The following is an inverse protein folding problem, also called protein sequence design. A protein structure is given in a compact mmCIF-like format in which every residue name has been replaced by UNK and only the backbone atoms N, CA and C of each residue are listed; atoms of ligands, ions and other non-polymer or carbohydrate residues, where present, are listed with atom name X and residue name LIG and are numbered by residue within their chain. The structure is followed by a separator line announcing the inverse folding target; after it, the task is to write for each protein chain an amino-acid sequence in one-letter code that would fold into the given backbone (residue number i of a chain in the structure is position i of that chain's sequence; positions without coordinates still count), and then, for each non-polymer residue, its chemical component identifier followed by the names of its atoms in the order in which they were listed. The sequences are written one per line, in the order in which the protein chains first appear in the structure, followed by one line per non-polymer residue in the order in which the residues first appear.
data_IF_263169759954
#
_entry.id   IF_263169759954
#
_cell.length_a   1.000
_cell.length_b   1.000
_cell.length_c   1.000
_cell.angle_alpha   90.00
_cell.angle_beta   90.00
_cell.angle_gamma   90.00
#
_symmetry.space_group_name_H-M   'P 1'
#
loop_
_entity.id
_entity.type
_entity.pdbx_description
1 polymer ?
#
# COMPACT_ATOMS: atom_id res chain seq x y z
N UNK A 1 37.56 4.31 -45.03
CA UNK A 1 38.16 4.88 -43.85
C UNK A 1 36.90 6.07 -43.50
N UNK A 2 36.29 6.47 -42.36
CA UNK A 2 35.80 5.82 -41.70
C UNK A 2 34.63 6.06 -41.63
N UNK A 3 33.39 4.85 -41.25
CA UNK A 3 32.04 4.73 -40.65
C UNK A 3 31.85 5.30 -39.57
N UNK A 4 31.21 6.32 -39.13
CA UNK A 4 30.72 6.83 -37.76
C UNK A 4 30.23 5.69 -37.44
N UNK A 5 30.33 5.59 -35.91
CA UNK A 5 29.69 4.31 -35.22
C UNK A 5 28.11 4.89 -34.96
N UNK A 6 26.95 4.40 -35.74
CA UNK A 6 25.82 4.21 -35.51
C UNK A 6 25.82 4.11 -34.48
N UNK A 7 24.77 4.48 -33.46
CA UNK A 7 24.39 4.83 -32.12
C UNK A 7 23.63 3.82 -31.84
N UNK A 8 23.97 2.56 -31.32
CA UNK A 8 22.71 1.78 -31.33
C UNK A 8 21.88 2.00 -30.18
N UNK A 9 20.57 1.78 -30.32
CA UNK A 9 19.45 2.64 -29.28
C UNK A 9 19.80 1.26 -28.52
N UNK A 10 19.92 1.39 -26.99
CA UNK A 10 19.67 0.92 -26.00
C UNK A 10 18.51 0.40 -25.72
N UNK A 11 17.76 1.14 -26.78
CA UNK A 11 15.66 1.41 -26.16
C UNK A 11 15.28 0.13 -27.22
N UNK A 12 15.26 -1.29 -26.34
CA UNK A 12 14.17 -2.18 -26.24
C UNK A 12 14.02 -2.67 -24.89
N UNK A 13 14.78 -2.81 -23.67
CA UNK A 13 14.37 -3.76 -22.43
C UNK A 13 12.88 -3.30 -22.05
N UNK A 14 11.87 -4.28 -22.37
CA UNK A 14 10.66 -3.66 -22.03
C UNK A 14 10.78 -3.26 -20.02
N UNK A 15 9.98 -2.28 -19.64
CA UNK A 15 10.25 -1.51 -18.07
C UNK A 15 9.96 -3.17 -17.43
N UNK A 16 10.72 -3.02 -16.15
CA UNK A 16 10.87 -3.95 -15.26
C UNK A 16 10.10 -3.27 -14.23
N UNK A 17 8.99 -4.60 -13.57
CA UNK A 17 8.27 -3.60 -12.23
C UNK A 17 9.01 -3.93 -11.25
N UNK A 18 8.77 -2.75 -10.55
CA UNK A 18 9.42 -2.21 -9.15
C UNK A 18 8.63 -2.43 -8.13
N UNK A 19 8.43 -3.70 -7.44
CA UNK A 19 7.26 -3.19 -6.65
C UNK A 19 7.31 -2.52 -5.62
N UNK A 20 6.37 -1.49 -4.74
CA UNK A 20 6.29 -0.87 -3.64
C UNK A 20 6.23 -1.90 -2.79
N UNK A 21 7.29 -1.75 -1.32
CA UNK A 21 6.93 -2.48 -0.68
C UNK A 21 5.39 -2.85 0.48
N UNK A 22 5.36 -4.45 1.23
CA UNK A 22 4.17 -4.17 1.49
C UNK A 22 4.22 -3.86 2.49
N UNK A 23 3.03 -2.91 3.37
CA UNK A 23 2.97 -2.67 4.62
C UNK A 23 2.11 -3.93 5.42
N UNK A 24 2.47 -3.99 6.76
CA UNK A 24 2.00 -4.82 7.64
C UNK A 24 1.42 -4.15 8.48
N UNK A 25 0.49 -4.99 8.88
CA UNK A 25 -0.76 -4.18 10.73
C UNK A 25 0.51 -4.30 11.56
N UNK A 26 0.07 -3.38 12.16
CA UNK A 26 1.07 -3.26 13.75
C UNK A 26 1.44 -4.85 14.30
N UNK A 27 0.37 -5.68 14.59
CA UNK A 27 0.42 -7.03 15.45
C UNK A 27 1.55 -7.67 14.27
N UNK A 28 1.28 -7.89 13.16
CA UNK A 28 2.20 -8.50 12.42
C UNK A 28 3.52 -7.81 12.12
N UNK A 29 3.41 -6.39 12.06
CA UNK A 29 4.98 -5.74 12.04
C UNK A 29 6.23 -5.94 13.50
N UNK A 30 5.12 -6.08 15.00
CA UNK A 30 5.61 -6.67 15.69
C UNK A 30 6.03 -8.13 15.98
N UNK A 31 5.27 -8.93 15.77
CA UNK A 31 5.44 -10.59 15.93
C UNK A 31 6.88 -11.13 14.76
N UNK A 32 6.89 -10.43 13.88
CA UNK A 32 8.01 -10.34 12.37
C UNK A 32 8.95 -9.85 13.37
N UNK A 33 9.49 -9.12 13.49
CA UNK A 33 10.57 -7.74 13.57
C UNK A 33 11.12 -8.22 15.40
N UNK A 34 10.30 -8.18 16.40
CA UNK A 34 10.56 -8.10 17.49
C UNK A 34 11.77 -9.46 17.99
N UNK A 35 10.79 -10.56 17.67
CA UNK A 35 11.92 -11.95 17.61
C UNK A 35 13.66 -11.63 17.13
N UNK A 36 13.70 -10.97 16.03
CA UNK A 36 15.13 -10.87 15.06
C UNK A 36 15.99 -9.55 15.82
N UNK A 37 14.67 -8.71 16.18
CA UNK A 37 15.73 -7.58 16.71
C UNK A 37 16.22 -8.37 18.51
N UNK A 38 15.43 -8.76 19.19
CA UNK A 38 15.94 -9.70 20.20
C UNK A 38 17.16 -11.10 20.45
N UNK A 39 17.17 -11.56 18.68
CA UNK A 39 18.36 -12.31 18.66
C UNK A 39 19.33 -11.55 17.70
N UNK A 40 19.40 -10.40 17.11
CA UNK A 40 20.51 -9.50 16.94
C UNK A 40 20.91 -8.80 18.11
N UNK A 41 20.60 -8.53 19.16
CA UNK A 41 20.93 -8.05 20.51
C UNK A 41 21.55 -8.74 21.25
N UNK A 42 21.19 -10.29 21.08
CA UNK A 42 21.64 -11.33 22.01
C UNK A 42 23.23 -11.91 21.44
N UNK A 43 22.64 -11.83 19.94
CA UNK A 43 24.15 -11.93 19.62
C UNK A 43 25.14 -11.27 19.17
N UNK A 44 24.59 -9.87 20.06
CA UNK A 44 25.76 -8.41 19.39
C UNK A 44 25.94 -7.70 17.70
N UNK A 45 24.98 -8.58 17.34
CA UNK A 45 24.90 -8.44 15.57
C UNK A 45 24.01 -6.73 15.27
N UNK A 46 24.29 -6.32 14.60
CA UNK A 46 24.06 -5.13 13.77
C UNK A 46 22.07 -5.34 14.20
N UNK A 47 21.79 -4.45 14.66
CA UNK A 47 19.99 -4.50 14.57
C UNK A 47 19.59 -4.04 13.25
N UNK A 48 18.72 -4.48 13.09
CA UNK A 48 17.59 -3.92 11.57
C UNK A 48 17.03 -2.72 11.63
N UNK A 49 16.73 -2.77 12.96
CA UNK A 49 16.18 -0.97 12.67
C UNK A 49 16.26 -0.61 14.75
N UNK A 50 16.03 0.19 15.27
CA UNK A 50 16.40 0.59 16.49
C UNK A 50 15.44 0.28 17.16
N UNK A 51 16.05 -0.74 18.36
CA UNK A 51 15.06 -1.19 19.54
C UNK A 51 14.01 -0.15 19.92
N UNK A 52 14.61 1.27 20.10
CA UNK A 52 13.42 2.23 20.47
C UNK A 52 13.23 3.03 18.88
N UNK A 53 11.92 3.18 18.81
CA UNK A 53 11.98 4.02 17.01
C UNK A 53 11.07 4.67 17.48
N UNK A 54 11.28 5.91 16.36
CA UNK A 54 9.96 6.97 16.54
C UNK A 54 9.50 6.95 15.02
N UNK A 55 7.87 6.61 15.15
CA UNK A 55 7.18 6.95 13.88
C UNK A 55 6.69 7.82 13.63
N UNK A 56 5.77 8.48 12.30
CA UNK A 56 4.92 9.28 11.46
C UNK A 56 3.62 8.82 11.33
N UNK A 57 2.61 8.90 11.84
CA UNK A 57 1.71 8.36 11.32
C UNK A 57 0.77 9.10 10.46
N UNK A 58 0.83 9.00 8.75
CA UNK A 58 0.14 9.94 7.72
C UNK A 58 -1.49 9.11 7.74
N UNK A 59 -2.23 9.70 6.77
CA UNK A 59 -3.37 8.96 6.21
C UNK A 59 -3.09 7.92 5.72
N UNK A 60 -4.06 7.08 5.76
CA UNK A 60 -4.29 5.81 4.82
C UNK A 60 -5.00 5.72 3.90
N UNK A 61 -5.06 6.50 2.31
CA UNK A 61 -6.23 6.30 1.86
C UNK A 61 -6.59 5.46 1.43
N UNK A 62 -7.86 4.83 0.83
CA UNK A 62 -8.65 3.88 0.47
C UNK A 62 -8.20 3.98 -1.07
N UNK A 63 -7.47 3.44 -1.78
CA UNK A 63 -7.49 3.59 -3.50
C UNK A 63 -6.79 2.03 -3.99
N UNK A 64 -6.12 2.69 -5.23
CA UNK A 64 -4.99 1.67 -5.85
C UNK A 64 -4.17 2.14 -6.05
N UNK A 65 -2.71 1.60 -5.59
CA UNK A 65 -1.62 1.74 -4.92
C UNK A 65 -0.82 2.22 -6.36
N UNK A 66 -0.22 3.36 -6.69
CA UNK A 66 0.79 3.26 -8.14
C UNK A 66 1.44 4.07 -8.04
N UNK A 67 2.73 3.44 -8.58
CA UNK A 67 4.46 4.22 -8.63
C UNK A 67 4.44 4.65 -10.29
N UNK A 68 4.65 5.95 -10.10
CA UNK A 68 5.27 6.57 -10.89
C UNK A 68 6.99 6.33 -11.13
N UNK A 69 7.44 6.05 -12.41
CA UNK A 69 9.09 5.79 -12.06
C UNK A 69 9.47 6.42 -13.56
N UNK A 70 10.60 6.92 -12.65
CA UNK A 70 11.62 8.27 -13.53
C UNK A 70 12.81 7.69 -13.58
N UNK A 71 13.41 8.19 -15.06
CA UNK A 71 14.81 7.62 -15.09
C UNK A 71 15.01 9.13 -15.62
N UNK A 72 16.40 9.14 -15.51
CA UNK A 72 17.27 10.11 -15.97
C UNK A 72 17.68 11.14 -17.61
N UNK A 73 17.59 10.16 -17.98
CA UNK A 73 17.57 10.35 -19.67
C UNK A 73 16.04 10.26 -20.37
N UNK A 74 15.25 9.97 -19.38
CA UNK A 74 13.31 10.29 -20.19
C UNK A 74 12.86 11.01 -18.65
N UNK A 75 12.21 11.88 -18.61
CA UNK A 75 11.30 12.48 -17.46
C UNK A 75 10.38 12.83 -17.65
N UNK A 76 10.31 12.90 -19.15
CA UNK A 76 8.67 13.05 -19.77
C UNK A 76 7.85 11.77 -20.08
N UNK A 77 8.44 10.63 -20.37
CA UNK A 77 7.88 9.76 -20.08
C UNK A 77 7.78 8.26 -19.20
N UNK A 78 7.47 8.85 -18.09
CA UNK A 78 7.48 7.93 -16.77
C UNK A 78 6.85 6.95 -17.15
N UNK A 79 7.20 5.85 -16.56
CA UNK A 79 6.62 4.53 -16.31
C UNK A 79 5.54 4.02 -15.46
N UNK A 80 4.59 4.04 -15.70
CA UNK A 80 3.68 3.35 -14.72
C UNK A 80 3.51 2.24 -13.78
N UNK A 81 2.83 1.95 -12.57
CA UNK A 81 2.72 0.35 -12.52
C UNK A 81 1.85 0.47 -11.33
N UNK A 82 1.11 -0.35 -11.41
CA UNK A 82 0.44 -0.77 -10.55
C UNK A 82 0.94 -1.22 -9.20
N UNK A 83 0.90 -2.48 -8.06
CA UNK A 83 0.80 -3.20 -7.45
C UNK A 83 1.49 -4.15 -7.92
N UNK A 84 0.94 -4.59 -8.66
CA UNK A 84 1.37 -6.10 -9.31
C UNK A 84 1.65 -6.27 -10.91
N UNK A 85 1.53 -4.90 -11.60
CA UNK A 85 2.45 -4.91 -12.85
C UNK A 85 2.97 -3.34 -13.27
N UNK A 86 3.52 -3.31 -14.48
CA UNK A 86 3.80 -2.31 -15.72
C UNK A 86 2.39 -1.82 -15.71
N UNK A 87 1.97 -0.77 -16.07
CA UNK A 87 0.90 -0.28 -16.76
C UNK A 87 1.11 0.94 -17.72
N UNK A 88 0.46 0.26 -18.70
CA UNK A 88 0.98 1.37 -20.32
C UNK A 88 -0.21 2.13 -20.49
N UNK A 89 -0.12 3.13 -21.34
CA UNK A 89 -0.91 3.94 -21.85
C UNK A 89 -2.64 3.70 -22.42
N UNK A 90 -2.52 2.40 -22.79
CA UNK A 90 -3.14 1.03 -23.95
C UNK A 90 -4.48 0.62 -22.47
N UNK A 91 -3.80 0.89 -21.63
CA UNK A 91 -4.50 0.29 -19.94
C UNK A 91 -5.83 0.75 -20.01
N UNK A 92 -6.60 -0.14 -19.92
CA UNK A 92 -8.06 0.63 -19.06
C UNK A 92 -8.06 0.71 -17.95
N UNK A 93 -7.70 1.45 -16.74
CA UNK A 93 -7.56 1.89 -15.76
C UNK A 93 -7.71 2.79 -14.91
N UNK A 94 -7.65 3.08 -13.50
CA UNK A 94 -7.43 4.28 -12.94
C UNK A 94 -5.73 5.39 -12.90
N UNK A 95 -5.35 4.67 -13.23
CA UNK A 95 -3.86 4.82 -13.15
C UNK A 95 -3.71 5.89 -14.73
N UNK A 96 -4.02 5.29 -15.34
CA UNK A 96 -3.50 5.69 -17.22
C UNK A 96 -4.88 6.69 -17.28
N UNK A 97 -5.94 6.74 -16.68
CA UNK A 97 -7.24 7.45 -16.62
C UNK A 97 -6.67 8.40 -16.19
N UNK A 98 -5.83 8.59 -14.88
CA UNK A 98 -5.28 10.23 -14.11
C UNK A 98 -4.40 10.53 -14.84
N UNK A 99 -3.45 10.00 -15.07
CA UNK A 99 -1.91 10.14 -15.01
C UNK A 99 -1.59 10.95 -16.39
N UNK A 100 -1.88 9.85 -17.19
CA UNK A 100 -1.44 10.07 -19.04
C UNK A 100 -2.02 11.67 -19.20
N UNK A 101 -0.60 12.57 -19.58
CA UNK A 101 -0.92 13.62 -20.63
C UNK A 101 -0.13 14.81 -19.03
N UNK A 102 -0.59 14.67 -17.86
CA UNK A 102 0.01 15.16 -17.08
C UNK A 102 1.22 15.62 -17.07
N UNK A 103 1.92 16.88 -16.65
CA UNK A 103 3.19 17.85 -16.75
C UNK A 103 4.06 16.71 -15.56
N UNK A 104 4.10 15.57 -15.52
CA UNK A 104 4.48 14.64 -14.07
C UNK A 104 5.91 15.02 -13.73
N UNK A 105 7.14 15.39 -14.93
CA UNK A 105 8.49 15.98 -15.15
C UNK A 105 8.43 17.02 -13.68
N UNK A 106 7.61 17.72 -14.04
CA UNK A 106 7.14 19.13 -12.67
C UNK A 106 7.75 18.97 -11.23
N UNK A 107 7.49 17.19 -10.77
CA UNK A 107 7.39 16.12 -10.06
C UNK A 107 9.33 16.09 -9.72
N UNK A 108 9.82 15.30 -10.93
CA UNK A 108 10.93 15.58 -10.50
C UNK A 108 12.03 16.79 -10.65
N UNK A 109 11.44 17.91 -10.84
CA UNK A 109 12.22 19.04 -10.66
C UNK A 109 12.19 19.56 -9.32
N UNK A 110 11.09 18.96 -8.71
CA UNK A 110 10.68 19.51 -7.02
C UNK A 110 11.43 18.66 -6.18
N UNK A 111 11.41 17.42 -6.50
CA UNK A 111 12.11 16.15 -5.44
C UNK A 111 13.69 16.51 -6.03
N UNK A 112 14.49 16.99 -7.26
CA UNK A 112 15.96 17.08 -7.46
C UNK A 112 15.99 18.21 -6.59
N UNK A 113 15.35 19.30 -6.58
CA UNK A 113 15.63 20.61 -6.08
C UNK A 113 16.17 19.95 -4.48
N UNK A 114 15.15 19.57 -3.50
CA UNK A 114 15.59 19.53 -2.15
C UNK A 114 16.15 18.47 -2.14
N UNK A 115 16.75 17.26 -3.05
CA UNK A 115 17.53 16.48 -3.03
C UNK A 115 18.48 17.09 -3.21
N UNK A 116 18.91 17.93 -4.13
CA UNK A 116 20.48 18.20 -3.86
C UNK A 116 20.98 19.41 -3.27
N UNK A 117 19.94 20.39 -2.35
CA UNK A 117 20.21 21.17 -1.36
C UNK A 117 21.15 21.34 -0.11
N UNK A 118 21.25 19.20 0.13
CA UNK A 118 21.94 18.62 1.51
C UNK A 118 23.32 18.44 0.64
N UNK A 119 23.66 18.33 -0.90
CA UNK A 119 24.50 17.68 -1.35
C UNK A 119 25.90 18.66 -1.55
N UNK A 120 25.97 19.69 -1.72
CA UNK A 120 26.95 20.60 -2.64
C UNK A 120 27.27 20.23 -4.12
N UNK A 121 25.61 19.49 -4.61
CA UNK A 121 26.29 19.28 -5.41
C UNK A 121 25.56 20.05 -6.86
N UNK A 122 25.53 20.32 -8.10
CA UNK A 122 24.96 20.92 -8.85
C UNK A 122 23.34 20.65 -9.53
N UNK A 123 22.61 21.79 -9.57
CA UNK A 123 21.14 21.18 -9.71
C UNK A 123 20.83 19.93 -10.66
N UNK A 124 22.03 19.47 -11.51
CA UNK A 124 22.27 18.86 -12.65
C UNK A 124 22.74 17.44 -12.38
N UNK A 125 22.99 16.99 -11.07
CA UNK A 125 22.98 16.14 -10.30
C UNK A 125 22.02 14.27 -11.44
N UNK A 126 23.15 13.68 -12.35
CA UNK A 126 22.50 12.63 -12.93
C UNK A 126 21.55 12.08 -11.77
N UNK A 127 20.83 11.12 -11.87
CA UNK A 127 20.03 10.60 -11.00
C UNK A 127 19.77 8.85 -12.18
N UNK A 128 20.03 7.84 -11.73
CA UNK A 128 19.43 6.41 -11.43
C UNK A 128 17.60 6.10 -12.35
N UNK A 129 17.34 6.52 -11.04
CA UNK A 129 15.70 6.19 -10.68
C UNK A 129 15.17 6.96 -9.85
N UNK A 130 14.21 7.88 -10.06
CA UNK A 130 12.99 8.58 -9.29
C UNK A 130 11.83 7.64 -8.79
N UNK A 131 11.03 6.86 -7.78
CA UNK A 131 9.96 6.20 -8.23
C UNK A 131 9.31 7.18 -7.24
N UNK A 132 8.02 7.92 -7.39
CA UNK A 132 7.05 8.58 -6.72
C UNK A 132 5.64 7.42 -6.60
N UNK A 133 5.53 6.95 -5.61
CA UNK A 133 4.92 6.28 -4.82
C UNK A 133 3.65 6.97 -4.13
N UNK A 134 2.09 6.64 -4.58
CA UNK A 134 1.25 7.69 -3.94
C UNK A 134 -0.29 6.19 -4.51
N UNK A 135 -0.94 7.03 -4.19
CA UNK A 135 -2.84 6.10 -3.86
C UNK A 135 -3.38 7.03 -5.19
N UNK A 136 -3.92 6.03 -6.59
CA UNK A 136 -4.97 6.78 -6.82
C UNK A 136 -6.32 6.33 -6.54
N UNK A 137 -7.01 7.43 -6.30
CA UNK A 137 -8.14 7.37 -5.25
C UNK A 137 -9.14 8.52 -6.10
N UNK A 138 -10.34 8.11 -5.15
CA UNK A 138 -11.52 8.99 -5.35
C UNK A 138 -13.04 8.48 -5.83
N UNK A 139 -13.73 9.46 -7.22
CA UNK A 139 -14.44 8.82 -7.70
C UNK A 139 -14.13 7.40 -8.37
N UNK A 140 -15.45 6.55 -7.97
CA UNK A 140 -15.66 5.39 -9.12
C UNK A 140 -14.81 4.38 -8.42
N UNK A 141 -13.66 4.36 -7.69
CA UNK A 141 -12.64 3.77 -7.71
C UNK A 141 -13.14 2.61 -5.92
N UNK A 142 -13.49 3.25 -5.02
CA UNK A 142 -13.99 2.39 -3.70
C UNK A 142 -15.48 3.23 -3.22
N UNK A 143 -16.59 2.19 -3.18
CA UNK A 143 -17.64 2.94 -2.43
C UNK A 143 -17.07 2.69 -1.01
N UNK A 144 -18.25 3.19 -0.14
CA UNK A 144 -18.33 3.34 0.90
C UNK A 144 -17.22 4.37 2.35
N UNK A 145 -16.33 5.19 1.16
CA UNK A 145 -15.08 6.06 1.93
C UNK A 145 -15.69 7.18 1.28
N UNK A 146 -15.25 8.16 2.33
CA UNK A 146 -15.77 9.75 1.71
C UNK A 146 -15.22 10.46 0.73
N UNK A 147 -13.63 9.80 0.43
CA UNK A 147 -12.80 10.32 -0.75
C UNK A 147 -13.59 9.78 -2.11
N UNK A 148 -14.29 9.29 -2.31
CA UNK A 148 -15.31 8.28 -3.45
C UNK A 148 -15.42 9.56 -3.74
N UNK A 149 -16.05 10.77 -3.06
CA UNK A 149 -17.33 11.94 -3.29
C UNK A 149 -16.24 13.14 -4.22
N UNK A 150 -15.20 12.40 -4.03
CA UNK A 150 -14.23 13.87 -4.80
C UNK A 150 -13.96 13.18 -6.28
N UNK A 151 -13.65 13.87 -7.09
CA UNK A 151 -13.02 14.34 -8.34
C UNK A 151 -11.65 12.76 -8.11
N UNK A 152 -11.78 12.09 -9.13
CA UNK A 152 -10.22 11.33 -8.92
C UNK A 152 -8.63 11.82 -8.50
N UNK A 153 -8.22 11.64 -7.63
CA UNK A 153 -6.86 12.26 -7.54
C UNK A 153 -5.59 11.19 -7.21
N UNK A 154 -4.30 11.77 -7.55
CA UNK A 154 -3.38 10.86 -7.44
C UNK A 154 -2.38 11.91 -5.47
N UNK A 155 -2.38 10.71 -5.01
CA UNK A 155 -1.69 11.21 -3.32
C UNK A 155 -0.40 10.62 -3.39
N UNK A 156 0.89 11.50 -3.28
CA UNK A 156 2.06 10.62 -3.03
C UNK A 156 2.27 10.38 -1.75
N UNK A 157 2.33 9.44 -1.66
CA UNK A 157 2.99 9.28 -0.27
C UNK A 157 4.12 8.82 0.28
N UNK A 158 5.34 8.38 -0.69
CA UNK A 158 6.61 7.74 -0.44
C UNK A 158 7.05 7.72 -1.62
N UNK A 159 8.62 8.32 -1.61
CA UNK A 159 9.89 8.89 -3.15
C UNK A 159 10.73 8.02 -2.24
N UNK A 160 11.60 7.58 -2.97
CA UNK A 160 12.80 6.81 -3.53
C UNK A 160 13.27 7.33 -4.48
N UNK A 161 14.63 7.70 -4.59
CA UNK A 161 15.77 8.02 -5.21
C UNK A 161 16.74 7.39 -5.30
N UNK A 162 17.50 6.97 -6.32
CA UNK A 162 18.57 5.47 -6.19
C UNK A 162 18.49 4.80 -5.23
N UNK A 163 17.27 4.12 -5.11
CA UNK A 163 17.37 3.09 -4.00
C UNK A 163 16.86 3.75 -2.80
N UNK A 164 17.32 4.61 -2.83
CA UNK A 164 17.48 5.28 -1.10
C UNK A 164 15.97 5.79 -1.02
N UNK A 165 15.14 5.63 -0.04
CA UNK A 165 13.88 5.97 0.42
C UNK A 165 14.22 7.71 0.91
N UNK A 166 13.34 8.46 0.62
CA UNK A 166 13.59 9.60 1.23
C UNK A 166 12.46 10.35 2.93
N UNK A 167 12.92 11.22 3.41
CA UNK A 167 12.26 11.87 4.76
C UNK A 167 10.98 12.53 3.98
N UNK A 168 9.79 12.12 3.79
CA UNK A 168 8.75 12.65 3.19
C UNK A 168 8.23 14.19 3.70
N UNK A 169 8.87 14.47 5.00
CA UNK A 169 8.53 15.54 5.78
C UNK A 169 9.80 16.81 4.92
N UNK A 170 10.40 16.36 4.36
CA UNK A 170 11.05 17.22 3.51
C UNK A 170 10.79 17.91 1.84
N UNK A 171 10.17 16.99 1.90
CA UNK A 171 9.46 16.84 0.19
C UNK A 171 7.72 17.43 0.15
N UNK A 172 7.22 17.89 1.48
CA UNK A 172 6.07 18.02 1.39
C UNK A 172 5.32 19.18 0.39
N UNK A 173 5.97 20.04 -0.19
CA UNK A 173 6.30 20.71 -1.77
C UNK A 173 6.08 19.97 -2.86
N UNK A 174 6.60 18.40 -3.08
CA UNK A 174 6.08 17.99 -3.89
C UNK A 174 4.87 17.39 -4.21
N UNK A 175 4.16 18.25 -4.69
CA UNK A 175 2.31 18.39 -5.46
C UNK A 175 2.71 18.98 -6.86
N UNK A 176 1.74 18.40 -7.68
CA UNK A 176 1.32 19.49 -8.55
C UNK A 176 -0.49 19.50 -8.82
N UNK A 177 -1.13 20.61 -7.01
CA UNK A 177 -2.29 20.32 -7.34
C UNK A 177 -3.75 20.85 -8.35
N UNK A 178 -2.81 21.52 -9.27
CA UNK A 178 -4.00 22.07 -10.61
C UNK A 178 -4.18 20.89 -11.34
N UNK A 179 -3.59 19.55 -11.22
CA UNK A 179 -3.13 18.69 -11.83
C UNK A 179 -4.17 17.31 -11.01
N UNK A 180 -4.92 17.63 -9.50
CA UNK A 180 -4.96 16.63 -8.69
C UNK A 180 -4.24 15.76 -8.50
N UNK A 181 -2.56 16.38 -8.06
CA UNK A 181 -1.57 15.57 -7.75
C UNK A 181 -1.25 15.94 -6.25
N UNK A 182 -2.16 14.97 -5.25
CA UNK A 182 -1.35 15.82 -3.87
C UNK A 182 -0.15 15.41 -2.90
N UNK A 183 0.19 16.02 -1.85
CA UNK A 183 1.40 15.23 -1.35
C UNK A 183 0.58 14.81 0.46
N UNK A 184 0.83 13.64 0.20
CA UNK A 184 0.14 13.02 2.14
C UNK A 184 1.08 13.66 3.52
N UNK A 185 1.71 14.73 3.48
CA UNK A 185 1.97 15.23 4.50
C UNK A 185 1.79 17.04 4.17
N UNK A 186 0.65 16.97 3.72
CA UNK A 186 -0.49 18.28 3.52
C UNK A 186 -1.55 18.28 4.38
N UNK A 187 -1.45 16.75 5.48
CA UNK A 187 -3.24 16.80 5.92
C UNK A 187 -2.36 16.03 7.28
N UNK A 188 -3.17 16.17 8.60
CA UNK A 188 -2.49 15.92 10.34
C UNK A 188 -1.25 14.66 9.73
N UNK A 189 -0.61 15.04 10.30
CA UNK A 189 0.00 13.68 10.94
C UNK A 189 -0.08 13.56 12.46
N UNK A 190 0.79 12.46 12.57
CA UNK A 190 1.14 11.80 14.15
C UNK A 190 2.22 11.29 14.34
N UNK A 191 2.52 11.55 15.28
CA UNK A 191 3.85 11.19 16.47
C UNK A 191 4.03 10.18 17.40
N UNK A 192 4.44 8.89 17.10
CA UNK A 192 5.20 7.96 18.50
C UNK A 192 6.01 7.10 18.17
N UNK A 193 6.41 7.28 19.68
CA UNK A 193 7.98 6.64 19.67
C UNK A 193 7.21 5.01 20.51
N UNK A 194 8.00 3.88 19.77
CA UNK A 194 7.79 2.48 20.16
C UNK A 194 8.81 2.08 20.71
N UNK A 195 9.27 1.25 21.83
CA UNK A 195 9.86 0.89 22.68
C UNK A 195 9.48 -0.53 22.10
N UNK A 196 10.34 -1.08 21.43
CA UNK A 196 10.14 -2.75 21.38
C UNK A 196 10.79 -3.70 22.08
N UNK A 197 11.23 -3.34 23.12
CA UNK A 197 11.78 -4.40 24.08
C UNK A 197 10.91 -4.19 25.50
N UNK A 198 10.00 -3.74 24.97
CA UNK A 198 8.78 -3.14 26.30
C UNK A 198 7.62 -3.73 26.03
N UNK A 199 6.96 -3.90 26.75
CA UNK A 199 4.87 -3.77 26.08
C UNK A 199 4.18 -3.04 25.71
N UNK A 200 3.67 -2.93 24.35
CA UNK A 200 3.55 -2.61 23.25
C UNK A 200 1.93 -2.23 23.17
N UNK A 201 1.12 -2.71 24.40
CA UNK A 201 -0.40 -2.87 24.44
C UNK A 201 -0.68 -1.60 23.93
N UNK A 202 -0.39 -0.80 25.36
CA UNK A 202 -0.85 0.97 25.46
C UNK A 202 -0.37 1.48 24.53
N UNK A 203 0.63 1.40 23.61
CA UNK A 203 0.84 2.38 22.71
C UNK A 203 -0.14 1.87 21.15
N UNK A 204 0.02 0.64 21.11
CA UNK A 204 -1.11 0.35 20.47
C UNK A 204 -2.24 0.63 20.44
N UNK A 205 -3.21 0.38 21.35
CA UNK A 205 -4.47 1.31 21.87
C UNK A 205 -4.40 2.41 21.31
N UNK A 206 -3.12 3.58 21.78
CA UNK A 206 -3.29 4.64 21.23
C UNK A 206 -3.39 4.88 19.21
N UNK A 207 -2.60 4.49 19.03
CA UNK A 207 -2.47 4.39 17.85
C UNK A 207 -4.25 3.71 16.78
N UNK A 208 -4.48 2.94 17.50
CA UNK A 208 -5.97 2.44 17.10
C UNK A 208 -7.12 3.40 17.17
N UNK A 209 -6.54 4.45 18.79
CA UNK A 209 -8.00 5.03 18.94
C UNK A 209 -7.92 6.45 17.99
N UNK A 210 -6.64 6.68 17.54
CA UNK A 210 -5.84 7.78 16.16
C UNK A 210 -6.54 7.45 15.07
N UNK A 211 -6.72 6.31 14.78
CA UNK A 211 -7.18 5.52 13.93
C UNK A 211 -8.50 5.59 13.58
N UNK A 212 -9.36 5.39 14.76
CA UNK A 212 -10.95 5.09 14.94
C UNK A 212 -11.29 6.57 14.54
N UNK A 213 -10.24 8.14 14.88
CA UNK A 213 -10.47 9.03 14.59
C UNK A 213 -10.87 9.29 12.85
N UNK A 214 -9.54 9.03 12.10
CA UNK A 214 -9.71 8.98 10.87
C UNK A 214 -10.91 7.93 10.55
N UNK A 215 -11.04 6.92 10.41
CA UNK A 215 -12.10 6.27 10.25
C UNK A 215 -13.82 7.10 10.97
N UNK A 216 -14.04 7.51 11.45
CA UNK A 216 -15.08 8.36 12.35
C UNK A 216 -15.76 9.39 11.52
N UNK A 217 -13.99 10.34 10.70
CA UNK A 217 -14.29 11.52 9.47
C UNK A 217 -12.63 11.40 8.91
N UNK A 218 -12.87 11.03 7.85
CA UNK A 218 -11.64 11.41 6.88
C UNK A 218 -10.79 12.50 6.84
N UNK A 219 -9.98 12.30 7.35
CA UNK A 219 -9.36 14.41 7.37
C UNK A 219 -9.36 14.72 5.88
N UNK A 220 -8.31 13.78 4.45
CA UNK A 220 -8.70 14.38 3.49
C UNK A 220 -9.32 14.54 2.82
N UNK A 221 -10.58 13.94 2.71
CA UNK A 221 -11.80 14.27 2.26
C UNK A 221 -12.75 15.57 2.75
N UNK A 222 -12.75 15.96 4.19
CA UNK A 222 -13.00 16.81 4.88
C UNK A 222 -12.16 18.13 4.57
N UNK A 223 -10.80 17.85 4.27
CA UNK A 223 -10.24 19.19 3.40
C UNK A 223 -10.85 20.02 2.53
N UNK A 224 -12.02 19.31 2.06
CA UNK A 224 -12.94 19.70 0.42
C UNK A 224 -14.53 20.22 0.75
N UNK A 225 -14.81 20.91 -0.13
CA UNK A 225 -16.32 21.35 -0.02
C UNK A 225 -17.25 20.23 -0.89
N UNK A 226 -18.08 19.77 -1.07
CA UNK A 226 -19.12 19.45 -1.86
C UNK A 226 -20.01 20.59 -2.72
N UNK A 227 -20.40 20.06 -3.95
CA UNK A 227 -21.34 21.49 -4.74
C UNK A 227 -22.19 21.83 -3.95
N UNK A 228 -22.28 21.84 -2.44
CA UNK A 228 -23.56 22.92 -1.91
C UNK A 228 -22.57 23.42 -0.85
N UNK A 229 -21.09 23.93 -1.01
CA UNK A 229 -20.19 24.28 -0.38
C UNK A 229 -19.95 24.00 1.25
N UNK A 230 -20.33 22.50 0.84
CA UNK A 230 -19.93 21.89 2.69
C UNK A 230 -19.15 20.74 2.62
N UNK A 231 -17.98 21.23 3.84
CA UNK A 231 -17.43 19.53 4.06
C UNK A 231 -17.65 18.41 3.84
N UNK A 232 -16.83 17.52 2.44
CA UNK A 232 -16.86 16.69 2.73
C UNK A 232 -16.67 15.18 3.43
N UNK A 233 -17.49 15.32 4.83
CA UNK A 233 -17.67 14.32 5.89
C UNK A 233 -17.74 12.97 5.60
N UNK A 234 -17.66 11.94 6.45
CA UNK A 234 -17.46 10.67 6.13
C UNK A 234 -16.47 9.66 6.31
N UNK A 235 -16.10 8.00 6.29
CA UNK A 235 -15.27 7.68 6.78
C UNK A 235 -14.22 7.57 6.03
N UNK A 236 -13.15 7.69 6.68
CA UNK A 236 -11.64 7.22 5.98
C UNK A 236 -10.68 5.58 7.05
N UNK A 237 -10.02 5.21 6.06
CA UNK A 237 -9.85 4.44 6.13
C UNK A 237 -8.84 3.95 7.53
N UNK A 238 -7.60 4.66 7.76
CA UNK A 238 -6.83 4.72 8.83
C UNK A 238 -5.77 5.49 8.44
N UNK A 239 -4.16 4.59 9.19
CA UNK A 239 -3.12 5.13 9.11
C UNK A 239 -2.22 4.42 8.95
N UNK A 240 -0.84 5.07 8.31
CA UNK A 240 0.64 3.97 7.53
C UNK A 240 1.23 5.12 8.74
N UNK A 241 2.19 4.20 9.72
CA UNK A 241 2.85 4.83 10.56
C UNK A 241 4.63 4.49 9.69
N UNK A 242 5.39 5.19 9.27
CA UNK A 242 6.49 4.97 8.78
C UNK A 242 7.81 5.64 9.59
N UNK A 243 8.58 4.63 9.57
CA UNK A 243 9.97 5.27 10.58
C UNK A 243 10.85 6.60 10.53
N UNK A 244 10.78 7.52 10.99
CA UNK A 244 11.09 9.08 10.86
C UNK A 244 12.44 9.02 12.15
N UNK A 245 13.69 9.78 12.15
CA UNK A 245 14.90 9.78 12.69
C UNK A 245 14.16 10.81 14.19
N UNK A 246 14.83 10.64 15.56
CA UNK A 246 14.50 10.92 16.27
C UNK A 246 15.16 12.61 16.18
N UNK A 247 14.48 13.56 16.85
CA UNK A 247 15.01 14.84 17.13
C UNK A 247 16.53 14.87 17.12
N UNK A 248 16.95 15.94 15.80
CA UNK A 248 18.57 16.70 15.97
C UNK A 248 19.55 15.19 15.52
N UNK A 249 18.69 14.24 14.68
CA UNK A 249 18.64 12.98 14.43
C UNK A 249 18.46 13.53 12.37
N UNK A 250 20.04 12.77 11.96
CA UNK A 250 20.11 13.32 10.59
C UNK A 250 18.84 11.49 9.70
N UNK A 251 18.72 11.83 8.49
CA UNK A 251 17.60 10.62 8.09
C UNK A 251 19.20 10.21 7.56
N UNK A 252 19.23 8.42 7.58
CA UNK A 252 19.94 7.68 6.99
C UNK A 252 20.73 8.11 5.52
N UNK A 253 21.72 8.22 4.86
CA UNK A 253 21.70 8.26 3.65
C UNK A 253 21.71 7.12 2.73
N UNK A 254 21.11 6.29 3.23
CA UNK A 254 20.81 4.76 2.91
C UNK A 254 19.82 4.25 2.89
N UNK A 255 18.83 4.50 3.46
CA UNK A 255 17.59 3.87 3.41
C UNK A 255 17.10 3.02 2.86
N UNK A 256 17.32 1.88 2.15
CA UNK A 256 17.20 1.16 1.25
C UNK A 256 15.78 0.45 1.85
N UNK A 257 15.45 0.49 3.00
CA UNK A 257 14.38 -0.89 3.68
C UNK A 257 13.25 0.98 4.36
N UNK A 258 12.50 0.02 3.37
CA UNK A 258 11.02 1.03 4.27
C UNK A 258 10.10 0.48 5.48
N UNK A 259 10.76 1.12 6.62
CA UNK A 259 9.80 0.53 7.93
C UNK A 259 8.75 1.39 8.41
N UNK A 260 7.35 0.52 7.93
CA UNK A 260 6.68 0.44 7.84
C UNK A 260 5.52 0.15 8.66
N UNK A 261 4.28 0.17 9.14
CA UNK A 261 3.24 -0.95 9.31
C UNK A 261 1.85 -0.12 9.20
N UNK A 262 0.87 -0.41 10.01
CA UNK A 262 -1.25 0.20 8.82
C UNK A 262 -1.41 0.08 10.24
N UNK A 263 -2.52 0.79 10.80
CA UNK A 263 -3.18 0.75 11.33
C UNK A 263 -4.91 0.84 11.00
N UNK A 264 -5.90 0.12 10.33
CA UNK A 264 -7.00 0.40 9.97
C UNK A 264 -8.19 0.65 10.62
N UNK A 265 -9.25 1.32 10.56
CA UNK A 265 -10.10 1.51 11.21
C UNK A 265 -10.88 -0.15 11.13
N UNK A 266 -11.99 -0.18 12.32
CA UNK A 266 -12.56 -1.57 12.00
C UNK A 266 -13.67 -1.99 11.07
N UNK A 267 -14.08 -1.29 10.51
CA UNK A 267 -14.46 -0.89 9.23
C UNK A 267 -14.10 -1.91 7.51
N UNK A 268 -12.51 -1.31 8.00
CA UNK A 268 -11.75 -1.92 6.67
C UNK A 268 -10.76 -3.14 7.30
N UNK A 269 -11.42 -4.03 8.40
CA UNK A 269 -11.09 -5.28 8.85
C UNK A 269 -11.41 -6.15 7.48
N UNK A 270 -10.60 -7.03 7.80
CA UNK A 270 -10.31 -8.07 6.25
C UNK A 270 -10.85 -9.74 7.33
N UNK A 271 -10.42 -9.36 8.35
CA UNK A 271 -10.87 -10.38 9.41
C UNK A 271 -12.11 -10.71 10.24
N UNK A 272 -12.81 -11.20 10.53
CA UNK A 272 -13.61 -11.76 11.35
C UNK A 272 -13.26 -10.75 13.27
N UNK A 273 -14.66 -9.98 13.65
CA UNK A 273 -14.07 -9.71 14.88
C UNK A 273 -13.91 -11.19 15.68
N UNK A 274 -14.45 -11.65 15.54
CA UNK A 274 -14.63 -12.92 16.76
C UNK A 274 -13.06 -13.71 15.77
N UNK A 275 -12.40 -13.96 17.11
CA UNK A 275 -11.31 -14.66 17.46
C UNK A 275 -11.38 -16.21 17.21
N UNK A 276 -10.74 -16.91 16.21
CA UNK A 276 -10.81 -18.26 15.54
C UNK A 276 -10.84 -19.34 17.15
N UNK A 277 -11.69 -19.66 17.57
CA UNK A 277 -11.73 -20.81 18.97
C UNK A 277 -11.72 -21.94 17.92
N UNK A 278 -10.45 -22.94 18.62
CA UNK A 278 -10.81 -24.26 18.43
C UNK A 278 -12.09 -24.98 18.84
N UNK A 279 -12.82 -26.11 18.14
CA UNK A 279 -13.93 -26.62 18.63
C UNK A 279 -13.66 -27.56 19.95
N UNK A 280 -14.50 -28.05 20.72
CA UNK A 280 -13.88 -28.88 21.81
C UNK A 280 -13.90 -30.10 21.43
N UNK A 281 -13.64 -30.95 20.42
CA UNK A 281 -12.96 -31.73 19.79
C UNK A 281 -12.76 -31.86 18.51
N UNK A 282 -11.70 -30.76 18.12
CA UNK A 282 -11.53 -30.13 16.58
C UNK A 282 -10.52 -31.28 15.90
N UNK A 283 -11.15 -32.31 14.61
CA UNK A 283 -10.82 -32.57 13.80
C UNK A 283 -9.76 -31.61 12.78
N UNK A 284 -9.09 -31.90 12.03
CA UNK A 284 -8.44 -31.20 10.82
C UNK A 284 -8.87 -30.29 10.21
N UNK A 285 -10.31 -30.74 9.69
CA UNK A 285 -11.07 -30.08 9.37
C UNK A 285 -11.99 -28.61 9.87
N UNK A 286 -12.41 -29.45 11.35
CA UNK A 286 -12.73 -28.10 12.20
C UNK A 286 -11.89 -27.13 12.73
N UNK A 287 -10.68 -27.42 12.49
CA UNK A 287 -9.67 -26.07 12.88
C UNK A 287 -9.23 -25.50 11.32
N UNK A 288 -9.38 -25.86 10.49
CA UNK A 288 -9.18 -25.08 9.12
C UNK A 288 -10.25 -24.70 8.53
N UNK A 289 -11.88 -24.83 9.31
CA UNK A 289 -12.92 -24.52 9.13
C UNK A 289 -12.66 -23.31 10.40
N UNK A 290 -12.39 -23.27 11.68
CA UNK A 290 -12.35 -22.21 12.46
C UNK A 290 -11.55 -20.72 11.66
N UNK A 291 -10.45 -21.50 11.22
CA UNK A 291 -9.73 -20.56 11.10
C UNK A 291 -10.28 -19.51 9.66
N UNK A 292 -10.55 -20.21 9.00
CA UNK A 292 -11.05 -19.53 7.78
C UNK A 292 -12.81 -18.93 7.63
N UNK A 293 -13.21 -19.08 8.98
CA UNK A 293 -14.09 -18.06 9.45
C UNK A 293 -14.31 -16.87 9.91
N UNK A 294 -12.66 -16.84 10.36
CA UNK A 294 -12.31 -16.03 10.85
C UNK A 294 -11.28 -15.20 9.56
N UNK A 295 -11.27 -15.46 8.74
CA UNK A 295 -9.95 -15.46 7.98
C UNK A 295 -10.81 -14.22 6.90
N UNK A 296 -12.13 -14.93 6.56
CA UNK A 296 -12.47 -14.85 5.32
C UNK A 296 -13.88 -13.78 5.47
N UNK A 297 -14.05 -12.83 5.08
CA UNK A 297 -14.89 -12.04 5.35
C UNK A 297 -15.40 -11.24 3.84
N UNK A 298 -16.40 -10.53 3.66
CA UNK A 298 -17.10 -9.92 2.50
C UNK A 298 -15.69 -9.09 1.88
N UNK A 299 -15.45 -7.76 2.83
CA UNK A 299 -14.05 -7.21 2.25
C UNK A 299 -13.01 -7.87 2.12
N UNK A 300 -12.63 -9.16 2.01
CA UNK A 300 -11.63 -10.17 1.60
C UNK A 300 -12.03 -10.31 -0.06
N UNK A 301 -12.48 -10.53 0.02
CA UNK A 301 -13.22 -11.21 -1.55
C UNK A 301 -13.11 -9.75 -2.40
N UNK A 302 -14.09 -8.45 -1.59
CA UNK A 302 -13.95 -7.34 -2.39
C UNK A 302 -12.45 -6.94 -3.14
N UNK A 303 -11.26 -7.16 -2.50
CA UNK A 303 -10.21 -6.87 -2.73
C UNK A 303 -9.78 -7.89 -3.67
N UNK A 304 -10.36 -9.20 -3.59
CA UNK A 304 -10.10 -10.41 -5.02
C UNK A 304 -10.32 -9.76 -5.97
N UNK A 305 -11.55 -8.72 -6.30
CA UNK A 305 -12.38 -8.55 -7.37
C UNK A 305 -11.54 -7.15 -8.39
N UNK A 306 -11.07 -6.70 -7.00
CA UNK A 306 -9.88 -5.53 -7.75
C UNK A 306 -8.26 -5.93 -7.77
N UNK A 307 -8.18 -6.96 -7.34
CA UNK A 307 -6.84 -7.62 -8.04
C UNK A 307 -7.23 -7.99 -9.46
N UNK A 308 -8.23 -8.92 -9.51
CA UNK A 308 -8.98 -9.28 -11.12
C UNK A 308 -8.92 -8.19 -12.39
N UNK A 309 -9.50 -6.48 -11.54
CA UNK A 309 -9.25 -5.75 -12.44
C UNK A 309 -8.30 -4.62 -12.60
N UNK A 310 -7.47 -5.21 -11.96
CA UNK A 310 -6.43 -4.08 -11.67
C UNK A 310 -5.00 -5.15 -13.25
N UNK A 311 -5.46 -6.63 -13.05
CA UNK A 311 -4.61 -7.42 -14.22
C UNK A 311 -5.45 -7.52 -15.04
N UNK A 312 -6.95 -6.88 -15.35
CA UNK A 312 -7.27 -6.94 -16.50
C UNK A 312 -8.09 -8.53 -17.26
N UNK A 313 -8.30 -9.12 -15.55
CA UNK A 313 -8.57 -10.58 -15.78
C UNK A 313 -10.25 -10.46 -15.56
N UNK A 314 -10.24 -9.07 -15.01
CA UNK A 314 -12.04 -9.32 -14.55
C UNK A 314 -12.98 -9.42 -15.74
N UNK A 315 -13.75 -10.13 -16.08
CA UNK A 315 -14.93 -10.49 -17.45
C UNK A 315 -16.20 -10.76 -16.61
N UNK A 316 -17.00 -10.10 -17.40
CA UNK A 316 -18.29 -9.98 -16.90
C UNK A 316 -18.98 -11.21 -17.54
N UNK A 317 -20.47 -11.43 -16.27
CA UNK A 317 -21.21 -12.13 -17.14
C UNK A 317 -21.01 -13.67 -17.33
N UNK A 318 -21.38 -14.85 -18.18
CA UNK A 318 -21.39 -15.59 -18.14
C UNK A 318 -19.46 -16.19 -18.53
N UNK A 319 -18.67 -14.82 -19.32
CA UNK A 319 -17.48 -14.92 -18.80
C UNK A 319 -16.62 -14.91 -17.74
N UNK A 320 -17.06 -14.07 -17.26
CA UNK A 320 -16.22 -14.02 -15.77
C UNK A 320 -15.77 -15.27 -14.79
N UNK A 321 -16.68 -16.45 -15.12
CA UNK A 321 -16.31 -17.64 -14.68
C UNK A 321 -14.79 -18.14 -15.40
N UNK A 322 -14.29 -17.59 -16.41
CA UNK A 322 -13.06 -17.78 -16.23
C UNK A 322 -12.37 -17.28 -15.82
N UNK A 323 -12.54 -16.18 -14.87
CA UNK A 323 -11.52 -15.68 -14.10
C UNK A 323 -10.93 -16.21 -12.41
N UNK A 324 -12.12 -17.26 -12.23
CA UNK A 324 -12.70 -18.22 -11.01
C UNK A 324 -11.05 -18.69 -10.26
N UNK A 325 -10.09 -19.40 -11.51
CA UNK A 325 -9.25 -19.54 -10.74
C UNK A 325 -8.19 -18.91 -9.96
N UNK A 326 -7.97 -17.89 -10.93
CA UNK A 326 -6.88 -16.47 -10.45
C UNK A 326 -8.03 -15.81 -9.32
N UNK A 327 -9.17 -16.16 -9.00
CA UNK A 327 -9.62 -15.05 -8.40
C UNK A 327 -9.39 -15.67 -7.05
N UNK A 328 -10.04 -17.32 -6.95
CA UNK A 328 -9.44 -17.97 -6.16
C UNK A 328 -8.53 -18.37 -5.31
N UNK A 329 -7.07 -18.28 -6.09
CA UNK A 329 -5.62 -18.40 -5.92
C UNK A 329 -5.11 -17.50 -5.34
N UNK A 330 -5.63 -15.92 -5.70
CA UNK A 330 -5.45 -14.73 -5.56
C UNK A 330 -6.29 -14.66 -3.56
N UNK A 331 -7.43 -15.19 -3.36
CA UNK A 331 -7.72 -14.79 -1.96
C UNK A 331 -6.59 -16.04 -1.54
N UNK A 332 -6.57 -17.30 -1.57
CA UNK A 332 -5.94 -18.38 -0.71
C UNK A 332 -4.84 -17.39 -0.74
N UNK A 333 -3.72 -16.73 -1.78
CA UNK A 333 -2.60 -16.41 -1.14
C UNK A 333 -2.47 -15.28 -0.43
N UNK A 334 -3.83 -14.46 -0.15
CA UNK A 334 -4.02 -12.87 0.88
C UNK A 334 -4.15 -14.00 1.97
N UNK A 335 -5.47 -14.77 2.17
CA UNK A 335 -5.58 -15.25 3.67
C UNK A 335 -4.15 -15.81 4.51
N UNK A 336 -3.30 -16.96 3.35
CA UNK A 336 -2.18 -17.54 3.85
C UNK A 336 -1.20 -16.55 4.14
N UNK A 337 -0.87 -15.28 3.58
CA UNK A 337 0.19 -14.70 3.55
C UNK A 337 -0.11 -13.82 4.88
N UNK A 338 -1.11 -12.90 4.57
CA UNK A 338 -1.59 -11.95 6.21
C UNK A 338 -1.72 -12.80 7.02
N UNK A 339 -2.17 -13.95 7.50
CA UNK A 339 -2.84 -14.75 8.60
C UNK A 339 -2.26 -15.86 8.68
N UNK A 340 -1.17 -15.78 8.15
CA UNK A 340 -0.06 -17.04 8.17
C UNK A 340 0.38 -17.73 9.66
N UNK A 341 0.31 -16.50 10.56
CA UNK A 341 0.25 -16.91 12.16
C UNK A 341 -0.51 -17.57 12.71
N UNK A 342 -1.89 -16.85 12.50
CA UNK A 342 -2.93 -17.51 13.13
C UNK A 342 -3.26 -18.73 12.70
N UNK A 343 -3.24 -18.98 11.70
CA UNK A 343 -3.26 -19.97 10.98
C UNK A 343 -2.14 -21.74 11.89
N UNK A 344 -1.22 -20.85 12.21
CA UNK A 344 -0.07 -21.74 13.10
C UNK A 344 -0.85 -22.29 13.92
N UNK A 345 -1.28 -20.76 14.77
CA UNK A 345 -1.49 -20.81 16.97
C UNK A 345 -2.51 -21.64 16.85
N UNK A 346 -3.80 -21.80 16.10
CA UNK A 346 -5.09 -22.71 16.15
C UNK A 346 -4.28 -23.98 15.74
N UNK A 347 -3.27 -24.09 14.73
CA UNK A 347 -2.87 -25.60 14.59
C UNK A 347 -3.40 -26.08 13.25
N UNK A 348 -4.00 -25.47 12.28
CA UNK A 348 -4.68 -25.63 11.06
C UNK A 348 -3.74 -26.10 9.60
N UNK A 349 -3.80 -26.96 8.94
CA UNK A 349 -3.13 -27.59 8.32
C UNK A 349 -3.36 -26.79 7.09
N UNK A 350 -2.54 -26.10 6.34
CA UNK A 350 -2.36 -25.35 4.89
C UNK A 350 -3.09 -25.97 4.12
N UNK A 351 -2.54 -27.25 4.00
CA UNK A 351 -3.64 -27.97 2.60
C UNK A 351 -5.31 -28.23 2.85
N UNK A 352 -5.82 -28.00 4.07
CA UNK A 352 -7.18 -27.94 4.12
C UNK A 352 -7.94 -26.60 4.19
N UNK A 353 -6.66 -26.01 4.90
CA UNK A 353 -7.17 -24.44 4.80
C UNK A 353 -7.75 -24.16 3.38
N UNK A 354 -6.65 -24.03 2.72
CA UNK A 354 -6.46 -23.40 1.14
C UNK A 354 -7.57 -24.30 0.29
N UNK A 355 -8.22 -25.67 0.54
CA UNK A 355 -8.98 -26.44 0.50
C UNK A 355 -10.84 -25.49 0.45
N UNK A 356 -10.66 -25.40 1.89
CA UNK A 356 -11.92 -24.64 2.48
C UNK A 356 -12.14 -23.25 1.58
N UNK A 357 -11.60 -22.21 1.92
CA UNK A 357 -10.90 -21.40 1.59
C UNK A 357 -10.98 -21.22 0.11
N UNK A 358 -11.02 -22.17 -0.57
CA UNK A 358 -11.15 -22.38 -2.68
C UNK A 358 -12.78 -22.43 -2.85
N UNK A 359 -13.00 -23.61 -2.15
CA UNK A 359 -14.32 -23.52 -2.22
C UNK A 359 -15.49 -22.37 -1.92
N UNK A 360 -15.13 -21.89 -1.12
CA UNK A 360 -16.01 -20.73 -0.63
C UNK A 360 -15.89 -19.51 -1.30
N UNK A 361 -14.61 -19.16 -2.12
CA UNK A 361 -14.28 -17.99 -2.46
C UNK A 361 -15.12 -18.11 -3.87
N UNK A 362 -15.13 -19.51 -4.60
CA UNK A 362 -15.58 -19.90 -5.89
C UNK A 362 -17.25 -19.59 -5.62
N UNK A 363 -17.80 -20.44 -4.40
CA UNK A 363 -19.17 -20.00 -4.64
C UNK A 363 -19.76 -18.26 -4.48
N UNK A 364 -19.13 -17.83 -3.25
CA UNK A 364 -19.11 -16.27 -3.34
C UNK A 364 -18.97 -15.66 -4.77
N UNK A 365 -17.96 -16.00 -5.41
CA UNK A 365 -17.48 -15.58 -6.96
C UNK A 365 -18.64 -15.88 -7.84
N UNK A 366 -19.28 -16.67 -7.93
CA UNK A 366 -20.19 -17.46 -8.70
C UNK A 366 -21.46 -16.50 -8.09
N UNK A 367 -21.96 -16.46 -6.69
CA UNK A 367 -23.20 -15.18 -6.81
C UNK A 367 -22.86 -13.84 -7.00
N UNK A 368 -22.07 -13.64 -6.76
CA UNK A 368 -21.03 -11.50 -7.30
C UNK A 368 -21.03 -11.86 -8.88
N UNK A 369 -20.63 -12.77 -9.82
CA UNK A 369 -21.32 -12.86 -10.85
C UNK A 369 -22.74 -12.66 -11.43
N UNK A 370 -23.53 -12.99 -10.37
CA UNK A 370 -25.08 -13.23 -10.87
C UNK A 370 -25.79 -12.19 -10.60
N UNK A 371 -25.46 -11.37 -9.20
CA UNK A 371 -26.09 -9.69 -9.09
C UNK A 371 -25.33 -8.53 -10.14
N UNK A 372 -24.04 -8.81 -10.45
CA UNK A 372 -23.43 -7.83 -11.25
C UNK A 372 -24.33 -8.00 -12.65
N UNK A 373 -24.78 -8.68 -13.21
CA UNK A 373 -25.00 -9.39 -14.11
C UNK A 373 -26.58 -8.22 -14.67
N UNK A 374 -26.84 -7.55 -13.73
CA UNK A 374 -28.05 -6.18 -13.39
C UNK A 374 -27.43 -4.70 -13.06
#
# INVERSE_FOLDING_TARGET
MSEAPTRQADNDVPPTHTPYPHTLTFDTFVKRYVPVLKAAIDLGQRLPFPSKARFMGTLKLHGYNATIIFRNHDRHNPVFQSRNRVVTSQDAGPIPSLLNGKPLHLLVDKIMKTYNLGKERPDATPFSEIMIAGEVAGRDIYRNVAINRLPRFFCIFNIRVDGTWVDMREYNDVSIESERIFNIMNWPTWEVIIDFMEDTTEISNWMYEMTKGVEDECPFAASFLDSRGRKISGTGEGLVWTMIPFEGETWPSNCATLWNFKTKGEKFEVVSRIKPTPPRDPDAIGLATAFVDYAITEARFEQGIEYLREMGLFEHGRNGKRSTPQFTKWVENDVIEEEWEKMVELGAEEAKVRRIIAERARNWFFSYLEEVQF
#
